data_IF_279265532167
#
_entry.id   IF_279265532167
#
_cell.length_a   1.000
_cell.length_b   1.000
_cell.length_c   1.000
_cell.angle_alpha   90.00
_cell.angle_beta   90.00
_cell.angle_gamma   90.00
#
_symmetry.space_group_name_H-M   'P 1'
#
loop_
_entity.id
_entity.type
_entity.pdbx_description
1 polymer ?
#
# COMPACT_ATOMS: atom_id res chain seq x y z
N UNK A 1 5.46 24.98 24.63
CA UNK A 1 4.58 23.44 24.80
C UNK A 1 5.45 22.71 23.98
N UNK A 2 4.86 21.58 24.77
CA UNK A 2 6.04 20.05 24.15
C UNK A 2 5.98 20.24 23.07
N UNK A 3 5.02 19.98 22.33
CA UNK A 3 5.34 20.53 20.51
C UNK A 3 6.40 21.52 19.93
N UNK A 4 6.81 21.97 21.08
CA UNK A 4 7.84 23.04 20.22
C UNK A 4 9.01 22.50 20.93
N UNK A 5 9.43 22.06 21.74
CA UNK A 5 10.49 21.22 22.25
C UNK A 5 11.05 19.78 21.57
N UNK A 6 9.93 19.30 21.18
CA UNK A 6 10.43 18.19 19.96
C UNK A 6 10.53 18.62 18.88
N UNK A 7 10.00 19.81 18.32
CA UNK A 7 10.67 20.16 17.30
C UNK A 7 12.19 20.52 17.18
N UNK A 8 12.21 21.19 18.09
CA UNK A 8 13.65 21.97 18.54
C UNK A 8 14.64 20.36 18.73
N UNK A 9 14.61 20.01 19.27
CA UNK A 9 15.40 18.74 19.17
C UNK A 9 15.21 17.75 18.38
N UNK A 10 14.31 18.07 17.16
CA UNK A 10 14.55 17.41 15.81
C UNK A 10 15.77 18.05 14.59
N UNK A 11 15.68 19.59 15.22
CA UNK A 11 16.58 20.53 13.99
C UNK A 11 17.86 20.25 14.76
N UNK A 12 17.86 19.59 15.84
CA UNK A 12 19.19 19.39 16.12
C UNK A 12 19.82 18.25 16.09
N UNK A 13 19.36 17.37 16.54
CA UNK A 13 19.10 16.02 15.86
C UNK A 13 18.09 15.13 15.02
N UNK A 14 18.12 15.07 13.73
CA UNK A 14 16.77 14.65 12.94
C UNK A 14 16.78 13.26 13.25
N UNK A 15 17.60 12.43 14.11
CA UNK A 15 17.50 11.28 14.11
C UNK A 15 16.97 10.69 15.82
N UNK A 16 17.10 11.63 16.72
CA UNK A 16 16.50 11.35 17.64
C UNK A 16 14.95 10.56 18.16
N UNK A 17 15.08 9.37 18.25
CA UNK A 17 13.72 8.39 17.97
C UNK A 17 12.98 9.16 19.45
N UNK A 18 13.00 9.29 20.18
CA UNK A 18 12.00 9.53 21.48
C UNK A 18 11.73 11.25 20.87
N UNK A 19 12.06 11.76 20.35
CA UNK A 19 11.58 13.33 19.83
C UNK A 19 10.74 13.05 18.88
N UNK A 20 11.12 12.32 17.91
CA UNK A 20 9.73 11.61 16.66
C UNK A 20 8.25 11.35 17.35
N UNK A 21 8.57 10.31 18.13
CA UNK A 21 7.21 9.86 19.06
C UNK A 21 6.81 10.78 19.56
N UNK A 22 7.38 11.68 20.65
CA UNK A 22 6.95 12.76 20.84
C UNK A 22 5.98 13.79 20.20
N UNK A 23 6.24 14.17 18.70
CA UNK A 23 5.95 14.71 17.60
C UNK A 23 4.32 13.87 17.60
N UNK A 24 4.33 12.67 17.43
CA UNK A 24 3.54 11.74 16.96
C UNK A 24 2.20 11.47 18.37
N UNK A 25 3.17 11.61 19.61
CA UNK A 25 2.00 11.41 20.74
C UNK A 25 1.41 13.21 20.52
N UNK A 26 1.71 13.92 20.98
CA UNK A 26 1.68 15.21 20.42
C UNK A 26 0.40 15.96 19.46
N UNK A 27 0.88 14.76 18.04
CA UNK A 27 -0.41 15.01 17.18
C UNK A 27 -2.27 14.64 17.33
N UNK A 28 -1.64 13.02 18.27
CA UNK A 28 -2.66 12.31 18.82
C UNK A 28 -3.07 13.30 19.49
N UNK A 29 -2.94 14.04 20.35
CA UNK A 29 -3.72 14.52 21.84
C UNK A 29 -4.18 15.89 20.91
N UNK A 30 -4.04 16.32 19.54
CA UNK A 30 -4.64 17.32 19.11
C UNK A 30 -5.38 17.58 17.70
N UNK A 31 -5.19 16.14 17.22
CA UNK A 31 -6.18 16.03 16.18
C UNK A 31 -7.28 14.41 16.41
N UNK A 32 -8.26 14.72 16.65
CA UNK A 32 -9.04 13.18 16.84
C UNK A 32 -8.40 11.97 15.33
N UNK A 33 -8.52 12.48 14.07
CA UNK A 33 -8.60 11.87 13.04
C UNK A 33 -7.30 11.07 13.56
N UNK A 34 -6.19 11.60 13.54
CA UNK A 34 -5.04 11.23 14.14
C UNK A 34 -4.79 10.05 15.17
N UNK A 35 -5.43 10.51 16.35
CA UNK A 35 -5.99 9.08 17.51
C UNK A 35 -6.44 7.95 16.59
N UNK A 36 -7.49 8.12 15.76
CA UNK A 36 -8.64 6.96 15.12
C UNK A 36 -7.07 6.31 14.54
N UNK A 37 -6.63 6.93 13.53
CA UNK A 37 -5.87 6.72 12.34
C UNK A 37 -4.66 6.14 13.33
N UNK A 38 -4.03 5.85 14.27
CA UNK A 38 -3.15 5.52 14.67
C UNK A 38 -3.68 4.41 15.80
N UNK A 39 -4.51 4.89 16.52
CA UNK A 39 -5.64 3.35 17.14
C UNK A 39 -5.30 2.16 15.89
N UNK A 40 -6.07 2.43 14.77
CA UNK A 40 -6.20 1.30 13.89
C UNK A 40 -4.98 0.97 13.33
N UNK A 41 -3.85 1.82 13.18
CA UNK A 41 -2.06 1.32 12.78
C UNK A 41 -1.64 0.76 14.11
N UNK A 42 -1.39 0.80 15.01
CA UNK A 42 -1.79 -0.07 16.27
C UNK A 42 -1.96 -1.07 16.59
N UNK A 43 -3.50 -0.96 16.02
CA UNK A 43 -4.23 -2.30 16.07
C UNK A 43 -3.48 -3.44 15.24
N UNK A 44 -3.66 -2.79 13.68
CA UNK A 44 -3.34 -4.05 12.38
C UNK A 44 -1.67 -4.38 12.59
N UNK A 45 -1.05 -3.08 13.07
CA UNK A 45 0.44 -3.65 13.51
C UNK A 45 0.44 -5.03 14.04
N UNK A 46 0.04 -5.32 15.40
CA UNK A 46 -0.55 -6.57 16.55
C UNK A 46 -0.83 -7.26 15.09
N UNK A 47 -1.24 -7.41 13.88
CA UNK A 47 -1.72 -8.98 13.24
C UNK A 47 -1.02 -9.16 12.72
N UNK A 48 0.18 -8.75 12.44
CA UNK A 48 1.53 -9.15 11.44
C UNK A 48 1.47 -10.93 11.59
N UNK A 49 1.70 -11.51 10.37
CA UNK A 49 2.10 -13.09 10.76
C UNK A 49 1.25 -14.06 10.65
N UNK A 50 1.10 -15.05 11.63
CA UNK A 50 -0.19 -15.95 11.35
C UNK A 50 -1.54 -15.37 10.95
N UNK A 51 -2.47 -14.19 11.46
CA UNK A 51 -3.67 -13.30 11.12
C UNK A 51 -3.57 -13.32 9.53
N UNK A 52 -2.59 -12.46 9.19
CA UNK A 52 -2.52 -12.39 7.52
C UNK A 52 -3.09 -13.05 6.60
N UNK A 53 -2.62 -14.92 7.06
CA UNK A 53 -3.01 -15.89 6.02
C UNK A 53 -4.53 -16.28 6.57
N UNK A 54 -5.13 -16.03 7.40
CA UNK A 54 -6.10 -16.25 8.02
C UNK A 54 -7.34 -15.24 6.65
N UNK A 55 -6.79 -13.76 6.78
CA UNK A 55 -7.36 -12.91 6.40
C UNK A 55 -7.46 -13.34 4.53
N UNK A 56 -6.16 -13.83 4.13
CA UNK A 56 -6.29 -14.27 3.11
C UNK A 56 -7.52 -15.39 2.62
N UNK A 57 -7.58 -16.24 3.27
CA UNK A 57 -7.75 -17.75 3.68
C UNK A 57 -9.65 -17.24 3.79
N UNK A 58 -9.62 -15.97 4.29
CA UNK A 58 -11.28 -16.02 4.61
C UNK A 58 -11.63 -15.07 3.60
N UNK A 59 -10.70 -14.22 2.88
CA UNK A 59 -11.17 -13.43 1.87
C UNK A 59 -11.74 -14.98 0.37
N UNK A 60 -11.03 -15.54 0.54
CA UNK A 60 -11.19 -17.06 -0.72
C UNK A 60 -12.72 -17.50 0.05
N UNK A 61 -12.80 -18.06 1.13
CA UNK A 61 -14.04 -18.40 1.70
C UNK A 61 -14.84 -17.80 1.05
N UNK A 62 -15.41 -16.26 1.85
CA UNK A 62 -16.56 -15.23 1.54
C UNK A 62 -16.17 -15.22 0.15
N UNK A 63 -15.52 -14.73 -0.70
CA UNK A 63 -15.84 -14.76 -2.06
C UNK A 63 -16.63 -15.87 -2.92
N UNK A 64 -16.18 -17.28 -1.76
CA UNK A 64 -16.84 -18.17 -2.88
C UNK A 64 -18.02 -18.57 -2.12
N UNK A 65 -18.85 -18.39 -1.22
CA UNK A 65 -19.94 -18.30 -0.09
C UNK A 65 -20.50 -17.09 -0.77
N UNK A 66 -20.09 -15.94 -1.23
CA UNK A 66 -20.59 -14.73 -2.01
C UNK A 66 -21.26 -15.24 -2.74
N UNK A 67 -20.51 -15.77 -4.26
CA UNK A 67 -20.82 -16.03 -5.68
C UNK A 67 -21.54 -17.47 -5.81
N UNK A 68 -21.47 -18.17 -4.50
CA UNK A 68 -22.81 -19.25 -4.55
C UNK A 68 -23.89 -18.96 -4.23
N UNK A 69 -23.98 -18.12 -2.85
CA UNK A 69 -25.46 -17.43 -2.67
C UNK A 69 -26.25 -16.53 -4.00
N UNK A 70 -25.43 -16.08 -4.18
CA UNK A 70 -26.16 -14.87 -5.45
C UNK A 70 -26.04 -15.61 -6.65
N UNK A 71 -26.02 -16.86 -7.39
CA UNK A 71 -26.80 -18.02 -8.07
C UNK A 71 -27.97 -18.57 -7.55
N UNK A 72 -27.95 -18.73 -6.02
CA UNK A 72 -29.18 -19.22 -6.32
C UNK A 72 -30.47 -17.95 -5.19
N UNK A 73 -29.92 -16.82 -4.86
CA UNK A 73 -30.25 -15.87 -4.29
C UNK A 73 -30.14 -14.36 -4.94
N UNK A 74 -30.54 -14.50 -6.48
CA UNK A 74 -29.72 -13.14 -7.05
C UNK A 74 -30.08 -11.64 -6.55
N UNK A 75 -30.99 -11.55 -6.32
CA UNK A 75 -31.45 -10.57 -5.53
C UNK A 75 -30.87 -9.30 -4.03
N UNK A 76 -29.73 -11.20 -3.58
CA UNK A 76 -29.02 -10.03 -2.70
C UNK A 76 -27.47 -9.94 -3.21
N UNK A 77 -27.52 -10.33 -4.12
CA UNK A 77 -26.22 -9.63 -5.07
C UNK A 77 -25.80 -8.22 -4.83
N UNK A 78 -26.43 -7.35 -4.76
CA UNK A 78 -25.54 -5.97 -4.56
C UNK A 78 -25.38 -5.82 -2.77
N UNK A 79 -25.80 -6.45 -2.04
CA UNK A 79 -25.56 -6.40 -0.74
C UNK A 79 -24.41 -6.92 -0.57
N UNK A 80 -24.48 -8.19 -1.30
CA UNK A 80 -23.06 -9.25 -0.79
C UNK A 80 -22.13 -8.84 -1.53
N UNK A 81 -22.54 -8.19 -2.52
CA UNK A 81 -20.90 -7.20 -3.27
C UNK A 81 -20.58 -6.34 -2.41
N UNK A 82 -21.57 -5.64 -1.80
CA UNK A 82 -20.72 -4.44 -0.75
C UNK A 82 -20.17 -5.25 0.81
N UNK A 83 -20.88 -6.17 1.04
CA UNK A 83 -19.71 -6.72 2.35
C UNK A 83 -18.67 -7.30 1.70
N UNK A 84 -18.73 -8.15 0.61
CA UNK A 84 -17.17 -8.59 0.34
C UNK A 84 -16.17 -7.20 -0.28
N UNK A 85 -16.57 -6.31 -0.93
CA UNK A 85 -16.06 -5.14 -0.88
C UNK A 85 -15.46 -4.35 0.46
N UNK A 86 -16.20 -4.01 1.07
CA UNK A 86 -16.14 -4.02 2.32
C UNK A 86 -14.55 -4.37 3.26
N UNK A 87 -14.43 -5.87 3.03
CA UNK A 87 -14.10 -6.99 3.57
C UNK A 87 -12.54 -7.03 2.56
N UNK A 88 -12.64 -6.83 1.56
CA UNK A 88 -11.47 -6.72 0.60
C UNK A 88 -10.98 -5.43 1.15
N UNK A 89 -11.47 -4.11 1.02
CA UNK A 89 -11.31 -2.80 1.61
C UNK A 89 -10.40 -2.98 2.52
N UNK A 90 -10.79 -3.55 3.63
CA UNK A 90 -10.39 -3.93 5.22
C UNK A 90 -8.71 -4.62 4.73
N UNK A 91 -8.73 -5.98 4.26
CA UNK A 91 -7.40 -6.61 3.98
C UNK A 91 -6.81 -5.47 2.82
N UNK A 92 -7.03 -4.69 2.18
CA UNK A 92 -5.46 -4.04 1.46
C UNK A 92 -5.39 -2.88 2.51
N UNK A 93 -6.33 -2.42 3.18
CA UNK A 93 -6.27 -0.99 4.56
C UNK A 93 -4.99 -1.94 5.46
N UNK A 94 -5.20 -3.22 5.66
CA UNK A 94 -3.98 -3.60 6.95
C UNK A 94 -2.47 -3.51 6.00
N UNK A 95 -2.68 -3.91 4.78
CA UNK A 95 -1.03 -3.81 3.74
C UNK A 95 -0.44 -2.65 3.44
N UNK A 96 -1.60 -1.31 3.54
CA UNK A 96 -0.97 -0.47 3.26
C UNK A 96 -1.02 0.87 4.36
N UNK A 97 -1.27 0.45 5.73
CA UNK A 97 -2.00 1.26 6.69
C UNK A 97 -0.42 2.01 7.17
N UNK A 98 0.69 1.38 6.91
CA UNK A 98 1.95 2.14 7.85
C UNK A 98 2.36 3.31 6.90
N UNK A 99 2.60 2.78 5.05
CA UNK A 99 2.56 3.76 4.06
C UNK A 99 1.73 4.85 4.25
N UNK A 100 0.79 4.42 4.00
CA UNK A 100 -0.72 5.80 4.47
C UNK A 100 -0.30 6.22 5.38
N UNK A 101 -0.16 5.92 6.96
CA UNK A 101 0.27 6.64 7.46
C UNK A 101 1.57 8.04 7.35
N UNK A 102 2.44 7.44 6.81
CA UNK A 102 3.41 8.07 6.45
C UNK A 102 3.75 9.16 5.64
N UNK A 103 2.35 8.96 4.85
CA UNK A 103 2.28 9.60 3.23
C UNK A 103 1.02 10.83 4.53
N UNK A 104 0.44 10.30 5.79
CA UNK A 104 -0.20 11.47 6.32
C UNK A 104 0.50 12.38 6.88
N UNK A 105 1.45 11.92 7.79
CA UNK A 105 2.29 12.50 8.14
C UNK A 105 3.28 13.30 7.05
N UNK A 106 3.55 13.56 5.73
CA UNK A 106 4.02 13.54 5.66
C UNK A 106 3.64 15.29 4.72
N UNK A 107 1.92 14.53 4.75
CA UNK A 107 1.30 15.94 4.22
C UNK A 107 0.90 16.85 5.48
N UNK A 108 1.29 16.63 6.82
CA UNK A 108 0.68 17.45 7.86
C UNK A 108 2.09 18.16 8.18
N UNK A 109 1.95 19.53 8.07
CA UNK A 109 3.31 20.70 8.01
C UNK A 109 4.42 20.04 9.53
N UNK A 110 3.72 19.82 10.44
CA UNK A 110 4.00 19.28 11.89
C UNK A 110 4.68 17.25 12.03
N UNK A 111 3.65 16.71 10.95
CA UNK A 111 4.04 15.62 10.46
C UNK A 111 5.41 14.87 10.06
N UNK A 112 5.55 16.26 9.52
CA UNK A 112 6.82 15.93 7.93
C UNK A 112 8.39 15.65 9.55
N UNK A 113 7.76 16.46 10.66
CA UNK A 113 9.40 16.50 11.06
C UNK A 113 9.99 15.48 11.82
N UNK A 114 8.78 14.14 12.43
CA UNK A 114 8.81 13.52 12.49
C UNK A 114 9.27 11.84 11.79
N UNK A 115 9.29 12.29 10.23
CA UNK A 115 9.38 11.07 9.28
C UNK A 115 11.19 11.26 9.12
N UNK A 116 11.31 10.19 9.02
CA UNK A 116 12.81 10.09 8.53
C UNK A 116 13.03 10.51 6.52
N UNK A 117 14.32 10.98 6.22
CA UNK A 117 14.35 11.37 4.69
C UNK A 117 13.85 9.96 4.03
N UNK A 118 13.98 8.80 4.48
CA UNK A 118 13.90 7.15 3.97
C UNK A 118 12.45 7.09 3.88
N UNK A 119 11.62 7.50 5.11
CA UNK A 119 10.02 7.96 5.26
C UNK A 119 9.24 8.99 4.58
N UNK A 120 10.20 9.71 4.32
CA UNK A 120 9.75 10.33 3.36
C UNK A 120 9.86 10.36 1.49
N UNK A 121 10.59 9.85 1.27
CA UNK A 121 10.98 9.26 -0.37
C UNK A 121 9.89 7.99 -0.23
N UNK A 122 10.28 7.30 0.90
CA UNK A 122 9.21 6.12 0.46
C UNK A 122 7.20 6.80 0.64
N UNK A 123 7.01 7.47 0.96
CA UNK A 123 5.85 8.18 1.18
C UNK A 123 5.34 8.76 -0.22
N UNK A 124 6.79 9.33 -0.65
CA UNK A 124 6.16 10.46 -1.98
C UNK A 124 6.23 8.74 -3.00
N UNK A 125 6.84 8.19 -3.36
CA UNK A 125 6.85 7.02 -4.08
C UNK A 125 5.33 6.28 -3.94
N UNK A 126 4.95 6.60 -2.69
CA UNK A 126 3.36 5.57 -2.28
C UNK A 126 2.47 6.35 -2.80
N UNK A 127 2.97 7.84 -2.08
CA UNK A 127 1.68 8.79 -3.02
C UNK A 127 1.28 9.27 -4.58
N UNK A 128 2.72 8.91 -5.11
CA UNK A 128 2.90 9.08 -6.32
C UNK A 128 2.04 8.02 -7.28
N UNK A 129 1.74 6.67 -6.64
CA UNK A 129 1.47 5.27 -7.31
C UNK A 129 0.00 5.31 -7.00
N UNK A 130 -0.16 5.53 -5.94
CA UNK A 130 -1.56 6.11 -5.54
C UNK A 130 -2.62 7.14 -6.57
N UNK A 131 -1.64 8.55 -6.22
CA UNK A 131 -2.09 9.13 -7.36
C UNK A 131 -2.24 8.95 -9.18
N UNK A 132 -1.24 8.41 -9.09
CA UNK A 132 -1.07 7.36 -10.88
C UNK A 132 -2.47 6.40 -10.70
N UNK A 133 -2.51 6.01 -10.08
CA UNK A 133 -3.98 4.88 -10.02
C UNK A 133 -5.42 5.16 -9.95
N UNK A 134 -5.31 6.50 -9.12
CA UNK A 134 -6.67 7.32 -8.98
C UNK A 134 -7.20 8.14 -10.26
N UNK A 135 -6.00 8.07 -10.77
CA UNK A 135 -5.81 9.56 -11.77
C UNK A 135 -6.14 8.97 -13.15
N UNK A 136 -5.57 7.77 -13.42
CA UNK A 136 -5.60 6.59 -14.53
C UNK A 136 -7.23 6.11 -14.35
N UNK A 137 -7.36 5.79 -12.94
CA UNK A 137 -9.24 5.56 -12.97
C UNK A 137 -9.83 5.89 -13.84
N UNK A 138 -10.00 7.42 -13.02
CA UNK A 138 -11.10 8.20 -13.32
C UNK A 138 -10.71 8.79 -14.96
N UNK A 139 -9.97 8.78 -15.42
CA UNK A 139 -9.36 9.43 -17.09
C UNK A 139 -10.32 8.00 -17.76
N UNK A 140 -10.24 6.91 -17.12
CA UNK A 140 -10.89 5.79 -17.84
C UNK A 140 -12.61 5.61 -17.60
N UNK A 141 -12.78 6.12 -16.73
CA UNK A 141 -14.07 6.39 -16.53
C UNK A 141 -14.54 7.52 -17.58
N UNK A 142 -14.00 8.00 -17.87
CA UNK A 142 -14.71 9.17 -19.01
C UNK A 142 -14.09 8.53 -20.86
N UNK A 143 -13.05 7.98 -20.63
CA UNK A 143 -12.26 7.83 -22.05
C UNK A 143 -12.52 6.44 -22.43
N UNK A 144 -12.85 4.94 -21.25
CA UNK A 144 -13.27 3.66 -21.50
C UNK A 144 -12.14 3.25 -22.47
N UNK A 145 -10.88 4.01 -22.27
CA UNK A 145 -9.58 3.70 -22.66
C UNK A 145 -8.98 2.66 -22.41
N UNK A 146 -9.18 1.04 -22.38
CA UNK A 146 -8.43 0.21 -21.40
C UNK A 146 -6.77 0.30 -21.27
N UNK A 147 -5.78 0.69 -21.73
CA UNK A 147 -4.33 1.20 -21.03
C UNK A 147 -4.71 1.84 -19.94
N UNK A 148 -5.78 2.54 -19.95
CA UNK A 148 -5.56 3.11 -18.41
C UNK A 148 -6.53 2.87 -16.99
N UNK A 149 -7.15 1.60 -17.49
CA UNK A 149 -7.52 0.99 -16.36
C UNK A 149 -6.49 -0.35 -16.21
N UNK A 150 -5.73 -0.72 -16.87
CA UNK A 150 -5.05 -1.57 -16.57
C UNK A 150 -3.59 -0.95 -16.16
N UNK A 151 -2.86 0.39 -15.78
CA UNK A 151 -2.45 1.60 -15.83
C UNK A 151 -2.66 1.68 -14.35
N UNK A 152 -4.43 2.02 -13.89
CA UNK A 152 -4.40 2.21 -12.70
C UNK A 152 -4.47 0.38 -11.56
N UNK A 153 -4.88 -0.34 -12.62
CA UNK A 153 -4.83 -1.61 -11.55
C UNK A 153 -2.88 -1.62 -11.40
N UNK A 154 -1.95 -1.51 -12.19
CA UNK A 154 -0.67 -1.73 -11.81
C UNK A 154 -0.09 -1.03 -11.60
N UNK A 155 -0.29 0.51 -11.32
CA UNK A 155 0.11 1.05 -10.33
C UNK A 155 -0.83 0.96 -8.94
N UNK A 156 -1.96 0.59 -8.83
CA UNK A 156 -2.24 0.15 -7.44
C UNK A 156 -1.48 -1.26 -6.92
N UNK A 157 -1.13 -1.80 -7.40
CA UNK A 157 -0.42 -3.35 -7.05
C UNK A 157 0.83 -2.54 -6.87
N UNK A 158 1.87 -1.89 -7.58
CA UNK A 158 3.19 -1.31 -7.18
C UNK A 158 3.33 -0.78 -6.06
N UNK A 159 1.96 -0.23 -5.14
CA UNK A 159 2.25 0.57 -3.82
C UNK A 159 2.96 -0.73 -2.72
N UNK A 160 2.54 -1.44 -2.65
CA UNK A 160 3.65 -2.65 -1.89
C UNK A 160 4.86 -2.62 -2.20
N UNK A 161 5.15 -3.45 -3.62
CA UNK A 161 7.08 -3.19 -3.28
C UNK A 161 7.27 -2.03 -3.45
N UNK A 162 6.76 -0.99 -3.90
CA UNK A 162 7.32 0.68 -3.49
C UNK A 162 7.56 0.94 -2.15
N UNK A 163 7.10 0.56 -1.16
CA UNK A 163 6.93 0.96 0.00
C UNK A 163 7.69 0.09 0.57
N UNK A 164 7.70 -0.90 0.31
CA UNK A 164 8.76 -2.35 0.88
C UNK A 164 9.99 -1.96 0.76
N UNK A 165 10.18 -1.80 -0.88
CA UNK A 165 11.58 -2.13 -0.91
C UNK A 165 12.54 -0.69 -0.30
N UNK A 166 11.91 0.36 -0.19
CA UNK A 166 12.45 2.11 0.38
C UNK A 166 12.39 1.75 1.82
N UNK A 167 11.81 0.90 2.46
CA UNK A 167 11.57 0.59 4.17
C UNK A 167 12.53 -0.16 4.76
N UNK A 168 13.61 -0.83 4.26
CA UNK A 168 14.73 -1.94 4.57
C UNK A 168 16.05 -1.00 5.35
N UNK A 169 16.44 -1.33 5.94
CA UNK A 169 17.23 -1.05 6.94
C UNK A 169 18.54 -1.48 6.10
N UNK A 170 18.55 -2.73 5.62
CA UNK A 170 19.55 -3.42 5.08
C UNK A 170 19.95 -2.97 3.98
N UNK A 171 21.09 -2.42 3.18
CA UNK A 171 21.57 -1.69 2.46
C UNK A 171 21.15 -2.82 1.02
N UNK A 172 21.70 -3.75 1.05
CA UNK A 172 21.75 -5.23 0.29
C UNK A 172 20.37 -6.00 -0.15
N UNK A 173 19.57 -6.13 0.82
CA UNK A 173 18.09 -6.12 0.86
C UNK A 173 17.08 -4.81 -0.05
N UNK A 174 17.57 -3.66 0.57
CA UNK A 174 17.36 -2.49 -0.46
C UNK A 174 17.57 -2.84 -1.37
N UNK A 175 18.94 -2.77 -2.34
CA UNK A 175 19.28 -2.58 -3.23
C UNK A 175 18.24 -3.82 -4.24
N UNK A 176 18.41 -4.96 -3.49
CA UNK A 176 17.99 -6.07 -4.59
C UNK A 176 16.46 -5.76 -4.69
N UNK A 177 15.63 -5.56 -3.44
CA UNK A 177 14.13 -5.04 -3.80
C UNK A 177 13.65 -4.03 -4.43
N UNK A 178 14.56 -3.12 -4.58
CA UNK A 178 14.52 -2.17 -5.91
C UNK A 178 14.87 -2.50 -6.87
N UNK A 179 15.68 -3.04 -6.97
CA UNK A 179 15.80 -3.60 -8.89
C UNK A 179 14.59 -4.62 -9.01
N UNK A 180 14.23 -5.26 -7.88
CA UNK A 180 13.40 -6.32 -8.58
C UNK A 180 12.36 -5.55 -8.58
N UNK A 181 11.73 -4.40 -7.72
CA UNK A 181 10.61 -3.20 -8.00
C UNK A 181 10.81 -2.87 -9.41
N UNK A 182 11.66 -1.96 -9.70
CA UNK A 182 11.86 -1.59 -11.29
C UNK A 182 11.80 -2.63 -12.50
N UNK A 183 12.26 -4.16 -11.93
CA UNK A 183 11.91 -5.01 -13.31
C UNK A 183 10.47 -5.38 -13.63
N UNK A 184 9.50 -5.30 -12.17
CA UNK A 184 7.83 -5.48 -11.98
C UNK A 184 7.76 -3.76 -12.76
N UNK A 185 7.89 -2.99 -12.46
CA UNK A 185 7.22 -1.79 -12.47
C UNK A 185 7.64 -1.78 -14.48
N UNK A 186 8.76 -2.08 -14.98
CA UNK A 186 8.89 -2.11 -16.45
C UNK A 186 8.45 -3.50 -17.23
N UNK A 187 8.39 -4.23 -16.21
CA UNK A 187 7.02 -5.70 -16.81
C UNK A 187 5.57 -5.08 -16.92
N UNK A 188 5.16 -4.38 -16.10
CA UNK A 188 3.75 -3.55 -15.97
C UNK A 188 3.45 -2.44 -17.44
N UNK A 189 4.37 -1.29 -17.30
CA UNK A 189 4.23 -0.93 -18.51
C UNK A 189 4.28 -1.53 -19.58
N UNK A 190 5.03 -2.61 -19.61
CA UNK A 190 4.55 -3.53 -20.75
C UNK A 190 3.37 -3.69 -21.12
N UNK A 191 2.94 -4.17 -20.21
CA UNK A 191 1.51 -4.88 -19.80
C UNK A 191 0.11 -4.09 -20.43
N UNK A 192 0.65 -2.45 -19.75
CA UNK A 192 0.22 -1.28 -20.50
C UNK A 192 0.14 -1.09 -21.78
N UNK A 193 1.14 -1.09 -22.21
CA UNK A 193 1.58 -0.62 -23.48
C UNK A 193 0.97 -1.45 -24.38
N UNK A 194 0.98 -2.95 -24.23
CA UNK A 194 0.09 -3.63 -25.30
C UNK A 194 -1.39 -3.97 -24.71
N UNK A 195 -1.84 -3.17 -23.82
CA UNK A 195 -3.19 -3.36 -23.88
C UNK A 195 -4.11 -2.23 -24.94
N UNK A 196 -3.11 -1.96 -25.09
CA UNK A 196 -3.94 -0.98 -26.38
C UNK A 196 -3.55 -1.54 -27.67
N UNK A 197 -3.35 -2.76 -28.30
CA UNK A 197 -3.17 -3.33 -29.42
C UNK A 197 -3.81 -4.61 -28.70
N UNK A 198 -4.28 -5.34 -28.35
CA UNK A 198 -4.87 -6.74 -28.07
C UNK A 198 -4.84 -7.11 -26.42
N UNK A 199 -6.26 -7.55 -25.92
CA UNK A 199 -6.03 -8.28 -24.87
C UNK A 199 -4.98 -9.44 -24.52
N UNK A 200 -4.93 -10.19 -25.65
CA UNK A 200 -4.40 -11.49 -25.80
C UNK A 200 -2.84 -11.46 -25.45
N UNK A 201 -2.06 -10.50 -25.82
CA UNK A 201 -1.03 -10.04 -26.17
C UNK A 201 -0.60 -9.81 -24.89
N UNK A 202 -1.46 -8.41 -24.27
CA UNK A 202 -1.03 -8.15 -22.82
C UNK A 202 -0.95 -9.32 -21.88
N UNK A 203 -1.94 -10.18 -21.89
CA UNK A 203 -1.84 -11.36 -20.62
C UNK A 203 -0.81 -11.89 -20.32
N UNK A 204 0.23 -12.33 -21.38
CA UNK A 204 1.25 -12.88 -20.83
C UNK A 204 2.41 -11.80 -19.91
N UNK A 205 2.90 -10.40 -20.24
CA UNK A 205 3.34 -9.67 -19.26
C UNK A 205 2.78 -9.07 -17.81
N UNK A 206 1.17 -9.68 -17.95
CA UNK A 206 0.30 -8.98 -17.32
C UNK A 206 0.13 -10.24 -15.71
N UNK A 207 0.03 -11.29 -16.26
CA UNK A 207 0.37 -12.76 -15.87
C UNK A 207 1.34 -12.60 -14.62
N UNK A 208 2.88 -12.47 -15.77
CA UNK A 208 4.23 -12.48 -15.07
C UNK A 208 4.42 -11.43 -14.15
N UNK A 209 3.80 -9.95 -14.45
CA UNK A 209 3.37 -9.18 -13.11
C UNK A 209 2.50 -9.68 -12.07
N UNK A 210 1.47 -10.04 -11.97
CA UNK A 210 0.76 -10.61 -10.97
C UNK A 210 1.65 -11.63 -10.21
N UNK A 211 2.24 -12.90 -10.71
CA UNK A 211 3.06 -13.18 -10.01
C UNK A 211 4.21 -13.26 -9.68
N UNK A 212 4.95 -12.02 -10.04
CA UNK A 212 6.29 -11.27 -9.93
C UNK A 212 5.53 -10.68 -8.39
N UNK A 213 4.52 -10.02 -8.52
CA UNK A 213 3.99 -9.15 -6.92
C UNK A 213 3.75 -10.38 -6.08
N UNK A 214 3.40 -11.52 -6.43
CA UNK A 214 3.03 -12.39 -5.26
C UNK A 214 4.32 -13.32 -4.72
N UNK A 215 5.51 -13.54 -5.69
CA UNK A 215 6.67 -13.82 -5.29
C UNK A 215 7.24 -12.80 -4.61
N UNK A 216 7.05 -11.36 -4.74
CA UNK A 216 7.74 -10.39 -4.23
C UNK A 216 7.64 -10.53 -2.54
N UNK A 217 6.60 -10.98 -2.24
CA UNK A 217 6.41 -10.46 -0.19
C UNK A 217 7.48 -12.05 0.04
N UNK A 218 7.68 -13.02 -0.40
CA UNK A 218 8.28 -14.25 -0.43
C UNK A 218 10.03 -13.66 0.09
N UNK A 219 10.41 -12.95 -1.52
CA UNK A 219 11.78 -12.29 -1.60
C UNK A 219 12.37 -11.53 -0.52
N UNK A 220 11.38 -10.43 0.20
CA UNK A 220 11.22 -9.67 0.86
C UNK A 220 11.39 -10.56 2.31
N UNK A 221 10.73 -11.36 2.64
CA UNK A 221 10.65 -11.62 4.09
C UNK A 221 12.21 -12.74 4.02
N UNK A 222 12.51 -13.37 3.08
CA UNK A 222 13.92 -13.91 2.84
C UNK A 222 14.53 -13.57 3.28
N UNK A 223 15.08 -12.18 2.55
CA UNK A 223 15.73 -10.81 2.79
C UNK A 223 16.25 -10.51 3.91
N UNK A 224 14.85 -10.09 4.52
CA UNK A 224 14.82 -9.76 6.03
C UNK A 224 15.00 -10.79 7.47
N UNK A 225 14.76 -11.89 6.93
CA UNK A 225 15.65 -13.32 7.74
C UNK A 225 17.04 -13.66 7.96
N UNK A 226 17.65 -13.44 6.79
CA UNK A 226 18.93 -13.53 6.61
C UNK A 226 19.97 -12.11 6.77
N UNK A 227 19.57 -10.66 7.34
CA UNK A 227 20.26 -9.48 7.50
C UNK A 227 20.11 -9.60 8.70
#
# INVERSE_FOLDING_TARGET
TAMTHFREALRLDSNLAWAREGVVEALKARSPIYRVLLRYFLWTSRLQGKVFWGFIIGAFILSRVVRETIKTNPEWAPFLWLVLGIYIAFVLMTWIAQPLFNLLLRLHPIGRVALSKEQIMASNWFGGAIFVSIASLCLWLFSSFTPLLVLSIGAGMMVIPISNSLGQDSMKAKKTLLTYTAVLGAIGLVAVGLSGYSLDVMLVPAIIFVLGISAYSWVATALTIRS
#
